data_IF_745143774729
#
_entry.id   IF_745143774729
#
_cell.length_a   1.000
_cell.length_b   1.000
_cell.length_c   1.000
_cell.angle_alpha   90.00
_cell.angle_beta   90.00
_cell.angle_gamma   90.00
#
_symmetry.space_group_name_H-M   'P 1'
#
loop_
_entity.id
_entity.type
_entity.pdbx_description
1 polymer ?
#
# COMPACT_ATOMS: atom_id res chain seq x y z
N UNK A 1 10.42 16.15 0.10
CA UNK A 1 10.78 16.12 -1.38
C UNK A 1 9.68 16.11 -2.29
N UNK A 2 9.21 16.34 -3.77
CA UNK A 2 8.00 16.42 -3.99
C UNK A 2 7.76 15.01 -4.53
N UNK A 3 6.46 14.89 -4.72
CA UNK A 3 6.09 13.35 -5.29
C UNK A 3 6.26 12.92 -6.34
N UNK A 4 6.09 13.93 -7.75
CA UNK A 4 6.88 14.16 -8.96
C UNK A 4 8.23 13.58 -8.86
N UNK A 5 9.05 14.73 -8.10
CA UNK A 5 9.93 13.54 -8.45
C UNK A 5 10.45 12.14 -7.33
N UNK A 6 9.80 11.91 -6.23
CA UNK A 6 9.55 10.58 -5.61
C UNK A 6 9.45 9.25 -6.97
N UNK A 7 8.06 9.55 -7.76
CA UNK A 7 7.33 8.69 -9.30
C UNK A 7 8.65 9.34 -10.32
N UNK A 8 9.00 10.30 -10.55
CA UNK A 8 9.92 10.04 -11.57
C UNK A 8 11.72 9.38 -11.32
N UNK A 9 12.22 9.03 -9.98
CA UNK A 9 13.16 8.55 -9.38
C UNK A 9 12.79 7.38 -9.64
N UNK A 10 11.94 6.73 -8.74
CA UNK A 10 11.19 5.29 -9.13
C UNK A 10 11.18 4.81 -10.29
N UNK A 11 11.04 5.52 -11.87
CA UNK A 11 10.94 4.95 -12.48
C UNK A 11 12.12 4.69 -13.18
N UNK A 12 13.40 5.53 -12.57
CA UNK A 12 15.01 5.34 -13.69
C UNK A 12 15.14 3.94 -12.54
N UNK A 13 15.20 3.66 -11.60
CA UNK A 13 15.67 2.84 -10.82
C UNK A 13 15.58 1.47 -11.19
N UNK A 14 16.34 0.15 -10.93
CA UNK A 14 15.84 -1.00 -10.81
C UNK A 14 14.52 -1.31 -9.94
N UNK A 15 14.12 -2.27 -10.92
CA UNK A 15 12.61 -3.01 -10.11
C UNK A 15 12.33 -3.05 -8.81
N UNK A 16 13.47 -3.51 -7.77
CA UNK A 16 13.46 -3.73 -6.70
C UNK A 16 13.16 -2.41 -5.57
N UNK A 17 14.51 -1.55 -6.02
CA UNK A 17 14.73 -0.32 -5.35
C UNK A 17 13.27 0.45 -5.62
N UNK A 18 12.87 0.90 -6.74
CA UNK A 18 11.66 1.34 -7.48
C UNK A 18 10.13 0.81 -6.58
N UNK A 19 10.03 -0.57 -6.54
CA UNK A 19 9.20 -1.08 -5.59
C UNK A 19 8.93 -0.28 -4.39
N UNK A 20 10.06 -0.82 -4.03
CA UNK A 20 10.09 0.06 -2.32
C UNK A 20 10.27 1.61 -2.04
N UNK A 21 10.42 2.22 -2.74
CA UNK A 21 10.36 3.25 -2.93
C UNK A 21 8.80 3.77 -3.38
N UNK A 22 8.23 3.30 -4.24
CA UNK A 22 6.51 3.74 -4.92
C UNK A 22 6.14 2.81 -3.28
N UNK A 23 6.39 1.37 -2.58
CA UNK A 23 5.55 1.33 -1.50
C UNK A 23 5.67 2.11 -0.46
N UNK A 24 7.21 2.67 0.16
CA UNK A 24 7.12 3.49 1.43
C UNK A 24 6.33 4.40 1.00
N UNK A 25 6.33 5.41 -0.28
CA UNK A 25 5.36 6.61 -0.57
C UNK A 25 3.94 6.06 -0.04
N UNK A 26 3.75 5.07 -0.60
CA UNK A 26 2.22 4.84 -0.61
C UNK A 26 1.53 5.02 1.40
N UNK A 27 2.82 4.39 1.64
CA UNK A 27 2.42 3.69 3.03
C UNK A 27 2.54 5.12 3.61
N UNK A 28 3.28 6.34 3.72
CA UNK A 28 3.29 7.50 4.15
C UNK A 28 2.35 8.17 3.37
N UNK A 29 1.61 8.68 2.40
CA UNK A 29 0.89 8.93 1.65
C UNK A 29 -0.79 8.62 2.75
N UNK A 30 -0.49 7.39 2.23
CA UNK A 30 -1.86 6.58 3.32
C UNK A 30 -1.75 6.17 5.05
N UNK A 31 -0.90 6.21 5.64
CA UNK A 31 -1.63 5.67 6.83
C UNK A 31 -0.10 6.12 7.57
N UNK A 32 0.67 7.54 7.17
CA UNK A 32 1.66 8.06 8.36
C UNK A 32 1.27 8.44 9.84
N UNK A 33 -0.03 8.41 9.70
CA UNK A 33 -0.23 8.59 10.99
C UNK A 33 -1.37 7.80 11.62
N UNK A 34 -1.12 6.57 11.44
CA UNK A 34 -1.62 5.44 11.79
C UNK A 34 -1.00 4.75 13.06
N UNK A 35 -0.72 4.12 13.30
CA UNK A 35 -0.09 2.82 14.07
C UNK A 35 0.73 2.22 12.93
N UNK A 36 2.12 1.40 13.68
CA UNK A 36 3.01 0.85 12.83
C UNK A 36 1.38 -0.35 12.42
N UNK A 37 0.59 -1.52 12.89
CA UNK A 37 0.09 -2.54 12.57
C UNK A 37 -0.68 -1.49 11.78
N UNK A 38 -0.87 -0.36 11.45
CA UNK A 38 -2.21 0.27 10.42
C UNK A 38 -1.29 0.68 8.93
N UNK A 39 0.00 0.68 9.29
CA UNK A 39 0.99 0.96 8.31
C UNK A 39 1.26 -0.06 7.30
N UNK A 40 1.39 -1.38 8.70
CA UNK A 40 1.79 -2.88 7.80
C UNK A 40 0.48 -3.34 7.37
N UNK A 41 -0.79 -2.43 7.43
CA UNK A 41 -1.92 -3.31 6.71
C UNK A 41 -2.21 -2.66 5.86
N UNK A 42 -1.62 -1.64 5.52
CA UNK A 42 -1.87 -0.91 4.36
C UNK A 42 -0.61 -1.71 2.91
N UNK A 43 0.81 -1.36 3.51
CA UNK A 43 1.56 -1.96 2.50
C UNK A 43 1.24 -3.60 2.03
N UNK A 44 0.43 -4.66 3.32
CA UNK A 44 0.11 -5.57 3.09
C UNK A 44 -1.19 -5.55 1.94
N UNK A 45 -2.04 -4.54 1.62
CA UNK A 45 -3.40 -4.85 0.91
C UNK A 45 -2.05 -4.18 -0.41
N UNK A 46 -1.03 -3.55 -0.52
CA UNK A 46 -0.64 -3.17 -2.03
C UNK A 46 0.23 -4.59 -2.43
N UNK A 47 0.92 -5.16 -1.16
CA UNK A 47 1.66 -6.45 -1.71
C UNK A 47 0.64 -7.39 -2.12
N UNK A 48 -0.42 -7.64 -1.85
CA UNK A 48 -1.19 -9.07 -2.04
C UNK A 48 -2.52 -8.55 -3.91
N UNK A 49 -2.40 -7.15 -3.58
CA UNK A 49 -2.88 -6.23 -5.19
C UNK A 49 -1.75 -6.98 -6.03
N UNK A 50 -0.24 -6.47 -5.93
CA UNK A 50 0.70 -7.01 -7.07
C UNK A 50 0.62 -8.55 -7.10
N UNK A 51 0.53 -9.40 -5.90
CA UNK A 51 0.18 -10.76 -6.24
C UNK A 51 -0.87 -11.05 -7.26
N UNK A 52 -1.89 -10.22 -7.04
CA UNK A 52 -3.23 -10.58 -8.14
C UNK A 52 -3.01 -10.39 -9.06
N UNK A 53 -1.92 -9.85 -10.13
CA UNK A 53 -1.70 -9.27 -11.09
C UNK A 53 -2.90 -8.08 -11.53
N UNK A 54 -4.02 -7.86 -10.86
CA UNK A 54 -5.09 -7.50 -11.15
C UNK A 54 -4.91 -5.31 -11.64
N UNK A 55 -4.07 -5.06 -10.82
CA UNK A 55 -3.56 -3.77 -10.88
C UNK A 55 -2.20 -3.43 -11.77
N UNK A 56 -1.43 -4.60 -11.74
CA UNK A 56 0.04 -4.53 -12.57
C UNK A 56 0.58 -5.44 -11.91
N UNK A 57 1.72 -5.78 -12.28
CA UNK A 57 2.75 -6.93 -12.08
C UNK A 57 3.61 -6.33 -11.14
N UNK A 58 3.83 -5.15 -10.95
CA UNK A 58 4.80 -4.15 -9.86
C UNK A 58 4.11 -3.48 -8.58
N UNK A 59 4.88 -3.18 -7.30
CA UNK A 59 4.02 -2.58 -6.66
C UNK A 59 4.14 -1.02 -7.40
N UNK A 60 5.20 -0.43 -8.30
CA UNK A 60 4.63 0.35 -8.56
C UNK A 60 3.72 0.44 -9.72
N UNK A 61 3.40 -0.08 -10.89
CA UNK A 61 2.13 -0.49 -11.35
C UNK A 61 0.62 -0.24 -10.11
N UNK A 62 0.55 -0.87 -9.14
CA UNK A 62 -0.60 -1.19 -8.13
C UNK A 62 -0.70 -0.13 -7.74
N UNK A 63 0.28 0.82 -6.79
CA UNK A 63 0.34 1.81 -6.00
C UNK A 63 0.40 3.57 -7.08
N UNK A 64 0.35 3.11 -8.49
CA UNK A 64 0.29 4.28 -9.03
C UNK A 64 -0.93 3.96 -10.28
N UNK A 65 -1.91 2.87 -10.08
CA UNK A 65 -2.75 2.81 -11.03
C UNK A 65 -3.65 3.72 -10.64
N UNK A 66 -4.43 4.22 -11.27
CA UNK A 66 -6.00 5.23 -11.70
C UNK A 66 -6.64 5.44 -10.44
N UNK A 67 -6.33 6.04 -9.06
CA UNK A 67 -7.82 6.11 -8.21
C UNK A 67 -7.63 4.73 -7.32
N UNK A 68 -6.75 4.21 -7.70
CA UNK A 68 -6.45 2.96 -6.34
C UNK A 68 -5.80 3.41 -5.33
N UNK A 69 -4.44 4.14 -4.70
CA UNK A 69 -3.93 5.05 -4.03
C UNK A 69 -3.63 6.60 -4.27
N UNK A 70 -3.09 6.34 -2.85
CA UNK A 70 -3.09 8.17 -2.70
C UNK A 70 -1.80 8.69 -3.75
N UNK A 71 -0.70 8.06 -4.14
CA UNK A 71 -0.32 8.51 -5.19
C UNK A 71 -0.69 9.28 -6.19
N UNK A 72 -1.95 8.80 -7.16
CA UNK A 72 -2.79 9.27 -7.92
C UNK A 72 -3.69 10.07 -7.34
N UNK A 73 -4.22 10.53 -6.37
CA UNK A 73 -5.48 10.96 -6.08
C UNK A 73 -4.55 12.60 -5.63
N UNK A 74 -3.58 12.58 -5.06
CA UNK A 74 -3.24 14.25 -4.57
C UNK A 74 -2.37 14.66 -5.68
N UNK A 75 -2.36 15.50 -5.35
CA UNK A 75 -1.10 16.88 -6.70
C UNK A 75 -0.26 15.92 -6.74
N UNK A 76 0.64 16.21 -8.07
CA UNK A 76 2.22 15.78 -8.04
C UNK A 76 3.26 16.54 -7.27
N UNK A 77 2.75 18.17 -7.14
CA UNK A 77 2.87 18.98 -6.39
C UNK A 77 3.15 18.96 -4.63
N UNK A 78 2.78 17.53 -4.04
CA UNK A 78 2.86 16.83 -2.76
C UNK A 78 4.16 17.00 -2.26
N UNK A 79 4.31 17.59 -1.36
CA UNK A 79 5.36 17.70 -0.55
C UNK A 79 5.69 16.89 0.78
N UNK A 80 5.96 15.20 0.66
CA UNK A 80 6.42 14.53 1.49
C UNK A 80 8.00 15.70 2.86
N UNK A 81 7.14 16.10 3.85
CA UNK A 81 8.14 17.36 4.58
C UNK A 81 8.55 16.09 6.04
N UNK A 82 7.40 15.57 6.59
CA UNK A 82 7.92 14.72 7.76
C UNK A 82 8.78 13.89 7.95
N UNK A 83 10.34 14.21 8.51
CA UNK A 83 11.08 12.86 7.98
C UNK A 83 11.17 12.23 8.65
N UNK A 84 10.71 11.87 9.94
CA UNK A 84 10.40 10.95 11.03
C UNK A 84 9.41 10.07 10.76
N UNK A 85 7.85 10.33 10.12
CA UNK A 85 7.88 9.48 9.19
C UNK A 85 7.55 9.01 7.99
N UNK A 86 8.43 9.81 7.27
CA UNK A 86 9.27 8.98 5.96
C UNK A 86 10.02 7.62 6.13
N UNK A 87 10.63 8.34 7.13
CA UNK A 87 11.66 7.76 7.47
C UNK A 87 11.09 6.09 8.50
N UNK A 88 10.04 6.07 9.04
CA UNK A 88 9.06 4.89 9.56
C UNK A 88 8.65 4.02 8.57
N UNK A 89 7.95 5.36 7.44
CA UNK A 89 7.34 4.53 6.08
C UNK A 89 8.57 3.24 5.23
N UNK A 90 9.42 3.77 5.41
CA UNK A 90 10.54 2.92 4.75
C UNK A 90 10.44 2.03 5.78
N UNK A 91 10.92 1.91 6.19
CA UNK A 91 11.24 0.82 7.24
C UNK A 91 10.13 -0.41 7.07
N UNK A 92 8.75 0.27 7.24
CA UNK A 92 7.55 -0.69 7.07
C UNK A 92 7.52 -1.41 5.69
N UNK A 93 7.86 -0.62 4.71
CA UNK A 93 7.82 -0.82 3.45
C UNK A 93 8.91 -2.31 3.28
N UNK A 94 9.95 -1.74 3.89
CA UNK A 94 10.95 -2.94 3.48
C UNK A 94 10.79 -4.14 4.61
N UNK A 95 10.18 -3.46 5.50
CA UNK A 95 10.03 -5.15 6.71
C UNK A 95 8.64 -5.97 5.77
N UNK A 96 7.03 -5.26 5.66
CA UNK A 96 6.53 -5.85 4.78
C UNK A 96 7.23 -7.07 3.69
N UNK A 97 8.22 -5.98 2.65
CA UNK A 97 8.29 -6.61 1.39
C UNK A 97 9.29 -8.11 2.00
N UNK A 98 10.03 -8.00 2.45
CA UNK A 98 10.84 -8.98 3.65
C UNK A 98 10.06 -10.05 3.83
N UNK A 99 8.68 -10.03 5.04
CA UNK A 99 7.48 -10.89 4.99
C UNK A 99 6.89 -11.17 4.19
N UNK A 100 6.53 -10.53 2.39
CA UNK A 100 6.09 -11.15 1.84
C UNK A 100 6.51 -11.56 1.12
N UNK A 101 8.23 -11.59 1.24
CA UNK A 101 8.97 -12.74 0.38
C UNK A 101 8.81 -14.35 0.75
N UNK A 102 8.52 -14.32 2.24
CA UNK A 102 8.45 -15.36 2.64
C UNK A 102 7.16 -16.25 1.71
N UNK A 103 7.17 -17.51 1.58
CA UNK A 103 6.13 -18.81 1.51
C UNK A 103 4.33 -18.62 2.32
N UNK A 104 3.63 -18.26 1.23
CA UNK A 104 2.54 -17.53 1.79
C UNK A 104 1.83 -18.12 2.99
N UNK A 105 1.99 -19.31 3.43
CA UNK A 105 1.66 -20.07 4.70
C UNK A 105 2.48 -20.06 5.96
N UNK A 106 3.58 -18.62 5.91
CA UNK A 106 4.57 -18.35 6.44
C UNK A 106 5.07 -16.88 6.23
N UNK A 107 3.83 -16.10 5.76
CA UNK A 107 3.92 -14.77 5.78
C UNK A 107 3.07 -14.50 7.05
N UNK A 108 3.47 -13.28 7.91
CA UNK A 108 2.58 -12.63 8.83
C UNK A 108 1.67 -11.63 8.17
N UNK A 109 0.27 -12.12 8.19
CA UNK A 109 -0.93 -11.25 7.91
C UNK A 109 -1.33 -10.56 8.91
N UNK A 110 -1.56 -9.07 8.93
CA UNK A 110 -2.63 -8.27 9.85
C UNK A 110 -3.66 -8.23 9.23
N UNK A 111 -4.18 -8.68 8.11
CA UNK A 111 -5.72 -8.19 7.31
C UNK A 111 -5.67 -9.19 6.27
N UNK A 112 -5.76 -10.40 6.61
CA UNK A 112 -5.71 -11.71 5.80
C UNK A 112 -6.88 -10.95 4.82
N UNK A 113 -6.89 -11.60 3.64
CA UNK A 113 -8.00 -11.43 2.80
C UNK A 113 -8.40 -10.20 2.08
N UNK A 114 -7.90 -8.74 3.07
CA UNK A 114 -8.29 -7.59 2.66
C UNK A 114 -7.68 -7.65 1.38
N UNK A 115 -8.85 -6.66 0.64
CA UNK A 115 -8.29 -6.12 -0.94
C UNK A 115 -8.28 -4.61 -0.97
N UNK A 116 -8.87 -3.88 0.21
CA UNK A 116 -9.61 -2.98 0.28
C UNK A 116 -9.39 -2.05 1.23
N UNK A 117 -9.33 -0.72 1.94
CA UNK A 117 -9.37 0.03 2.80
C UNK A 117 -9.73 1.23 2.83
N UNK A 118 -10.23 1.61 3.56
CA UNK A 118 -11.18 3.04 3.74
C UNK A 118 -10.93 4.03 4.81
N UNK A 119 -10.58 5.15 4.94
CA UNK A 119 -10.51 5.64 6.63
C UNK A 119 -12.61 6.40 5.80
N UNK A 120 -13.16 5.56 7.14
CA UNK A 120 -14.31 5.71 6.76
C UNK A 120 -14.91 7.42 7.21
N UNK A 121 -14.36 8.21 7.76
CA UNK A 121 -14.79 9.22 8.84
C UNK A 121 -14.57 10.16 7.15
N UNK A 122 -13.96 9.76 6.16
CA UNK A 122 -13.41 10.61 4.89
C UNK A 122 -13.82 10.01 4.06
N UNK A 123 -13.94 9.02 3.38
CA UNK A 123 -14.36 8.09 2.70
C UNK A 123 -15.52 7.37 2.23
N UNK A 124 -16.61 7.26 1.56
CA UNK A 124 -17.50 6.49 1.14
C UNK A 124 -17.91 5.60 -0.29
N UNK A 125 -17.18 4.52 -0.53
CA UNK A 125 -17.01 3.91 -1.30
C UNK A 125 -18.03 3.16 -1.36
N UNK A 126 -18.72 2.33 -2.57
CA UNK A 126 -20.06 1.40 -2.91
C UNK A 126 -19.77 0.19 -2.67
N UNK A 127 -18.62 0.31 -2.23
CA UNK A 127 -18.00 -1.35 -1.99
C UNK A 127 -18.36 -1.16 0.22
N UNK A 128 -18.48 -0.68 0.55
CA UNK A 128 -18.07 0.01 1.95
C UNK A 128 -18.97 -1.16 2.93
N UNK A 129 -20.17 -1.66 2.30
CA UNK A 129 -20.35 -2.73 2.91
C UNK A 129 -20.47 -4.38 2.45
N UNK A 130 -18.87 -4.50 2.31
CA UNK A 130 -18.62 -5.76 1.63
C UNK A 130 -17.99 -6.29 3.07
N UNK A 131 -17.43 -7.38 3.33
CA UNK A 131 -16.97 -8.33 4.40
C UNK A 131 -15.65 -7.40 5.33
N UNK A 132 -15.72 -7.26 6.62
CA UNK A 132 -15.32 -6.38 6.86
C UNK A 132 -13.87 -7.15 7.70
N UNK A 133 -12.60 -6.98 7.15
CA UNK A 133 -11.63 -8.18 7.71
C UNK A 133 -11.21 -7.57 9.10
N UNK A 134 -10.85 -6.40 9.54
CA UNK A 134 -10.46 -5.57 10.69
C UNK A 134 -10.62 -3.80 10.49
N UNK A 135 -10.47 -3.39 11.55
CA UNK A 135 -10.38 -1.93 11.81
C UNK A 135 -8.98 -1.98 12.69
N UNK A 136 -8.48 -0.65 12.24
CA UNK A 136 -7.11 -0.80 12.75
C UNK A 136 -7.08 0.69 12.53
N UNK A 137 -6.96 1.85 13.58
CA UNK A 137 -7.42 3.00 13.91
C UNK A 137 -8.10 3.40 12.84
N UNK A 138 -8.34 4.63 11.91
CA UNK A 138 -8.89 5.26 11.32
C UNK A 138 -9.81 4.38 10.48
N UNK A 139 -8.73 3.26 10.17
CA UNK A 139 -9.00 2.54 8.39
C UNK A 139 -9.88 1.10 8.84
N UNK A 140 -10.79 0.97 8.08
CA UNK A 140 -11.67 -0.53 7.78
C UNK A 140 -10.88 -1.27 6.91
N UNK A 141 -10.45 -1.98 6.86
CA UNK A 141 -9.84 -2.90 5.58
C UNK A 141 -10.94 -4.13 5.18
N UNK A 142 -11.27 -4.03 3.71
CA UNK A 142 -12.58 -4.77 3.63
C UNK A 142 -12.09 -6.15 2.45
N UNK A 143 -12.32 -7.19 2.75
CA UNK A 143 -12.35 -8.27 1.35
C UNK A 143 -13.95 -8.31 0.53
N UNK A 144 -13.39 -7.26 -0.59
CA UNK A 144 -14.57 -7.15 -1.79
C UNK A 144 -14.39 -8.09 -2.19
N UNK A 145 -13.34 -8.51 -2.80
CA UNK A 145 -13.09 -9.83 -3.88
C UNK A 145 -11.70 -10.92 -3.08
N UNK A 146 -12.31 -11.79 -3.27
CA UNK A 146 -10.79 -12.82 -3.59
C UNK A 146 -9.79 -12.52 -4.65
N UNK A 147 -8.81 -12.08 -3.94
CA UNK A 147 -7.32 -12.10 -4.52
C UNK A 147 -6.85 -13.32 -4.70
N UNK A 148 -6.46 -14.43 -5.78
CA UNK A 148 -5.93 -14.90 -6.33
C UNK A 148 -4.62 -14.78 -6.56
N UNK A 149 -3.66 -15.00 -6.32
CA UNK A 149 -1.94 -15.19 -6.55
C UNK A 149 -2.10 -15.74 -7.92
N UNK A 150 -1.59 -15.17 -8.79
CA UNK A 150 -0.90 -15.63 -10.58
C UNK A 150 -0.68 -17.13 -9.98
N UNK A 151 -1.16 -18.10 -10.84
CA UNK A 151 -0.18 -19.09 -11.38
C UNK A 151 1.04 -18.62 -11.79
N UNK A 152 1.80 -19.51 -11.39
CA UNK A 152 3.70 -19.08 -12.27
C UNK A 152 3.75 -20.02 -12.86
#
# INVERSE_FOLDING_TARGET
MKLAWILWLASVLPPQPADSLCLSTTVYLEARDQSIRGQKAVAEVALRRRDSGLWGDSVCEVVTARKQFAPTLVSPGTRLSNTEAWAESVQIALEAERNWALPAGQRKEIVPGASHFAAHAIASPSWRNAYQVATIGDHTFYQVQKLKPRKS
#
